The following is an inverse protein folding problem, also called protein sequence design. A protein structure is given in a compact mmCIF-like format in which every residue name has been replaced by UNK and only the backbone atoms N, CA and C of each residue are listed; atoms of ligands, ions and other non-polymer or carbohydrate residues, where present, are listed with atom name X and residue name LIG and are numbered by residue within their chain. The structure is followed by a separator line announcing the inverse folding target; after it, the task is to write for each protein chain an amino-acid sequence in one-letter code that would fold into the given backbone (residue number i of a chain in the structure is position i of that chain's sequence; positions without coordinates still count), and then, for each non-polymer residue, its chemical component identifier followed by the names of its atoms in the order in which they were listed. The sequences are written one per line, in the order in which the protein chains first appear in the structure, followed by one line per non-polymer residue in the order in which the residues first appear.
data_IF_282496976866
#
_entry.id   IF_282496976866
#
_cell.length_a   1.000
_cell.length_b   1.000
_cell.length_c   1.000
_cell.angle_alpha   90.00
_cell.angle_beta   90.00
_cell.angle_gamma   90.00
#
_symmetry.space_group_name_H-M   'P 1'
#
loop_
_entity.id
_entity.type
_entity.pdbx_description
1 polymer ?
#
# COMPACT_ATOMS: atom_id res chain seq x y z
N UNK A 1 -21.77 8.08 -24.67
CA UNK A 1 -22.47 7.04 -24.84
C UNK A 1 -21.62 5.97 -24.70
N UNK A 2 -21.70 5.63 -22.99
CA UNK A 2 -20.44 4.10 -23.53
C UNK A 2 -21.31 2.91 -24.72
N UNK A 3 -20.84 2.51 -25.75
CA UNK A 3 -21.15 1.54 -26.68
C UNK A 3 -21.05 0.29 -26.34
N UNK A 4 -21.71 -0.98 -27.14
CA UNK A 4 -21.96 -2.35 -26.67
C UNK A 4 -20.88 -2.72 -26.97
N UNK A 5 -19.66 -2.35 -28.00
CA UNK A 5 -19.01 -2.89 -28.59
C UNK A 5 -17.69 -2.64 -27.33
N UNK A 6 -17.24 -1.28 -26.56
CA UNK A 6 -16.15 -0.92 -25.39
C UNK A 6 -16.49 -1.76 -24.43
N UNK A 7 -17.90 -2.36 -23.97
CA UNK A 7 -18.41 -3.09 -22.92
C UNK A 7 -17.47 -4.56 -22.93
N UNK A 8 -17.69 -4.58 -24.69
CA UNK A 8 -17.38 -6.30 -25.13
C UNK A 8 -15.76 -5.95 -24.77
N UNK A 9 -15.05 -5.01 -25.37
CA UNK A 9 -13.92 -4.92 -25.62
C UNK A 9 -13.24 -4.99 -23.81
N UNK A 10 -13.95 -4.34 -22.92
CA UNK A 10 -13.46 -4.33 -21.66
C UNK A 10 -13.35 -5.96 -21.60
N UNK A 11 -14.72 -6.45 -21.40
CA UNK A 11 -14.89 -8.07 -21.10
C UNK A 11 -13.63 -8.63 -21.76
N UNK A 12 -13.42 -8.40 -23.16
CA UNK A 12 -12.25 -9.52 -24.08
C UNK A 12 -10.98 -9.01 -22.87
N UNK A 13 -10.41 -7.72 -22.87
CA UNK A 13 -9.45 -7.47 -21.95
C UNK A 13 -9.06 -7.90 -20.51
N UNK A 14 -9.90 -8.08 -20.02
CA UNK A 14 -10.48 -8.72 -18.96
C UNK A 14 -10.40 -10.22 -18.91
N UNK A 15 -10.62 -10.75 -20.19
CA UNK A 15 -10.83 -12.65 -19.58
C UNK A 15 -9.35 -12.52 -20.61
N UNK A 16 -9.04 -12.40 -21.58
CA UNK A 16 -8.33 -12.07 -22.29
C UNK A 16 -6.48 -12.06 -21.70
N UNK A 17 -6.37 -10.86 -20.95
CA UNK A 17 -5.29 -10.54 -20.83
C UNK A 17 -5.07 -10.76 -18.90
N UNK A 18 -4.19 -12.03 -19.01
CA UNK A 18 -3.73 -12.25 -17.48
C UNK A 18 -3.05 -10.77 -16.60
N UNK A 19 -3.64 -10.31 -16.64
CA UNK A 19 -3.82 -8.60 -15.79
C UNK A 19 -2.93 -9.15 -14.23
N UNK A 20 -2.00 -8.44 -13.88
CA UNK A 20 -1.55 -8.68 -12.70
C UNK A 20 -1.66 -7.00 -12.28
N UNK A 21 -1.74 -7.00 -10.68
CA UNK A 21 -1.31 -6.16 -9.96
C UNK A 21 -0.12 -5.94 -9.39
N UNK A 22 0.92 -5.40 -10.17
CA UNK A 22 2.18 -5.21 -9.71
C UNK A 22 2.69 -5.53 -8.31
N UNK A 23 1.62 -3.67 -7.58
CA UNK A 23 2.31 -4.00 -6.45
C UNK A 23 1.09 -2.60 -5.79
N UNK A 24 0.76 -2.36 -4.43
CA UNK A 24 -0.13 -2.00 -3.54
C UNK A 24 0.83 -1.28 -3.06
N UNK A 25 0.62 -0.12 -2.56
CA UNK A 25 1.48 0.38 -1.65
C UNK A 25 0.34 1.59 -0.55
N UNK A 26 0.94 1.10 1.01
CA UNK A 26 -0.01 2.33 2.03
C UNK A 26 1.58 2.89 1.68
N UNK A 27 1.06 4.19 2.00
CA UNK A 27 1.42 5.53 2.27
C UNK A 27 1.80 5.63 3.04
N UNK A 28 2.81 5.78 4.34
CA UNK A 28 2.68 6.38 6.07
C UNK A 28 3.22 7.74 6.44
N UNK A 29 2.79 8.59 6.54
CA UNK A 29 3.23 9.79 7.04
C UNK A 29 4.08 9.46 8.81
N UNK A 30 5.19 9.53 8.54
CA UNK A 30 6.03 9.43 10.28
C UNK A 30 6.11 10.89 10.76
N UNK A 31 5.71 11.97 9.96
CA UNK A 31 6.31 13.54 10.76
C UNK A 31 5.29 13.50 11.95
N UNK A 32 4.40 12.76 12.40
CA UNK A 32 4.14 12.81 13.97
C UNK A 32 5.14 11.69 15.12
N UNK A 33 5.82 11.22 14.76
CA UNK A 33 6.55 10.21 15.05
C UNK A 33 7.91 10.52 15.68
N UNK A 34 8.31 12.27 15.09
CA UNK A 34 9.69 12.75 15.51
C UNK A 34 9.71 13.04 16.67
N UNK A 35 11.24 12.67 17.68
CA UNK A 35 10.52 12.52 18.89
C UNK A 35 12.87 12.99 19.02
N UNK A 36 12.82 13.89 20.16
CA UNK A 36 14.02 14.17 20.84
C UNK A 36 14.79 12.78 20.93
N UNK A 37 14.05 11.93 21.64
CA UNK A 37 14.76 10.66 21.47
C UNK A 37 14.60 9.69 20.50
N UNK A 38 15.80 9.17 20.05
CA UNK A 38 15.59 8.59 18.88
C UNK A 38 14.94 6.99 19.06
N UNK A 39 15.15 6.60 20.59
CA UNK A 39 14.18 5.39 20.67
C UNK A 39 13.13 5.23 21.33
N UNK A 40 12.56 6.40 21.06
CA UNK A 40 11.17 6.93 21.56
C UNK A 40 10.26 7.03 20.31
N UNK A 41 11.41 7.87 19.15
CA UNK A 41 11.23 8.01 17.92
C UNK A 41 11.19 6.77 16.68
N UNK A 42 11.97 5.59 17.13
CA UNK A 42 11.78 4.43 16.80
C UNK A 42 10.53 3.64 17.18
N UNK A 43 10.19 3.79 18.49
CA UNK A 43 9.00 2.94 18.97
C UNK A 43 7.94 3.77 18.41
N UNK A 44 7.42 4.65 18.30
CA UNK A 44 6.23 5.61 17.60
C UNK A 44 5.90 4.83 16.16
N UNK A 45 7.45 4.96 14.97
CA UNK A 45 7.42 4.43 13.96
C UNK A 45 6.85 3.15 13.75
N UNK A 46 7.31 2.22 14.75
CA UNK A 46 7.13 0.88 15.01
C UNK A 46 5.73 0.97 14.65
N UNK A 47 4.52 1.35 16.28
CA UNK A 47 3.61 1.05 16.60
C UNK A 47 2.85 1.92 15.54
N UNK A 48 3.16 2.96 14.72
CA UNK A 48 2.56 3.38 13.74
C UNK A 48 2.41 2.74 12.25
N UNK A 49 3.55 2.35 11.92
CA UNK A 49 3.35 0.95 10.86
C UNK A 49 2.66 0.19 11.08
N UNK A 50 2.68 -0.72 12.14
CA UNK A 50 1.95 -2.06 12.69
C UNK A 50 0.54 -1.76 13.09
N UNK A 51 0.29 -0.97 13.41
CA UNK A 51 -1.22 -0.04 13.46
C UNK A 51 -2.08 0.12 12.16
N UNK A 52 -1.68 0.60 11.37
CA UNK A 52 -2.13 0.90 10.10
C UNK A 52 -1.82 -0.02 8.93
N UNK A 53 -0.80 -0.47 8.62
CA UNK A 53 -0.78 -1.77 8.25
C UNK A 53 -1.27 -3.36 8.23
N UNK A 54 -1.66 -3.09 9.06
CA UNK A 54 -2.01 -4.63 10.65
C UNK A 54 -2.79 -5.55 9.31
N UNK A 55 -3.90 -4.89 8.04
CA UNK A 55 -4.74 -5.61 7.44
C UNK A 55 -4.05 -5.40 5.92
N UNK A 56 -3.70 -4.99 5.66
CA UNK A 56 -2.39 -4.46 4.24
C UNK A 56 -2.62 -6.09 3.45
N UNK A 57 -1.95 -7.18 4.18
CA UNK A 57 -1.68 -8.41 3.40
C UNK A 57 -3.23 -9.09 3.31
N UNK A 58 -4.01 -8.88 4.71
CA UNK A 58 -5.03 -9.47 4.28
C UNK A 58 -5.93 -9.14 3.67
N UNK A 59 -6.69 -7.77 3.33
CA UNK A 59 -7.10 -7.14 2.43
C UNK A 59 -6.89 -7.49 1.52
N UNK A 60 -5.46 -7.31 0.74
CA UNK A 60 -5.14 -8.09 -0.44
C UNK A 60 -5.24 -8.96 -0.98
N UNK A 61 -5.22 -9.91 -0.10
CA UNK A 61 -5.54 -11.16 -0.78
C UNK A 61 -7.12 -10.97 -0.98
N UNK A 62 -7.83 -10.53 0.18
CA UNK A 62 -9.55 -10.91 0.33
C UNK A 62 -9.75 -10.16 -1.27
N UNK A 63 -9.21 -8.39 -1.83
CA UNK A 63 -9.14 -8.34 -3.19
C UNK A 63 -8.88 -8.95 -4.23
N UNK A 64 -8.17 -9.91 -3.96
CA UNK A 64 -7.50 -10.73 -5.02
C UNK A 64 -8.37 -12.12 -5.19
N UNK A 65 -8.69 -12.32 -4.62
CA UNK A 65 -9.61 -13.68 -4.49
C UNK A 65 -10.99 -13.21 -4.74
N UNK A 66 -11.73 -12.04 -4.41
CA UNK A 66 -13.36 -11.59 -4.93
C UNK A 66 -13.05 -11.50 -6.28
N UNK A 67 -12.13 -10.54 -6.81
CA UNK A 67 -11.56 -10.17 -8.55
C UNK A 67 -11.41 -11.05 -9.23
N UNK A 68 -10.64 -12.15 -8.56
CA UNK A 68 -9.67 -12.99 -9.61
C UNK A 68 -8.42 -12.55 -10.10
N UNK A 69 -7.85 -11.54 -9.85
CA UNK A 69 -6.67 -11.05 -10.10
C UNK A 69 -5.66 -10.71 -9.20
N UNK A 70 -4.37 -11.45 -9.36
CA UNK A 70 -3.47 -12.08 -8.46
C UNK A 70 -2.88 -9.84 -8.17
N UNK A 71 -2.29 -9.74 -6.69
CA UNK A 71 -1.79 -9.12 -6.10
C UNK A 71 -0.23 -9.41 -5.85
N UNK A 72 0.73 -8.76 -6.62
CA UNK A 72 1.85 -9.58 -6.70
C UNK A 72 3.15 -8.95 -5.16
N UNK A 73 2.97 -7.54 -5.12
CA UNK A 73 3.42 -7.06 -3.69
C UNK A 73 2.40 -5.78 -3.08
N UNK A 74 2.46 -6.38 -1.59
CA UNK A 74 2.06 -5.49 -0.93
C UNK A 74 3.31 -4.68 -0.09
N UNK A 75 3.12 -3.42 -0.57
CA UNK A 75 4.64 -2.46 0.46
C UNK A 75 4.11 -1.48 1.05
N UNK A 76 4.71 -0.80 1.98
CA UNK A 76 4.83 0.46 2.70
C UNK A 76 5.69 1.36 2.18
N UNK A 77 5.09 2.49 1.96
CA UNK A 77 6.42 3.70 1.86
C UNK A 77 6.08 4.52 2.81
N UNK A 78 7.17 5.21 3.00
CA UNK A 78 6.76 6.14 4.80
C UNK A 78 7.86 7.33 4.08
N UNK A 79 7.23 8.83 4.99
CA UNK A 79 8.45 10.03 4.99
C UNK A 79 9.64 9.73 5.35
N UNK A 80 10.54 10.06 4.22
CA UNK A 80 11.95 10.18 4.44
C UNK A 80 12.29 10.07 5.52
N UNK A 81 13.45 9.20 6.06
CA UNK A 81 13.62 8.98 7.29
C UNK A 81 14.69 9.88 8.26
N UNK A 82 15.62 10.58 6.90
CA UNK A 82 16.33 11.73 7.22
C UNK A 82 15.48 13.07 8.04
N UNK A 83 14.61 13.19 7.73
CA UNK A 83 13.47 14.40 8.02
C UNK A 83 13.34 13.92 9.29
N UNK A 84 12.81 12.70 10.05
CA UNK A 84 12.45 12.19 11.22
C UNK A 84 13.92 12.29 12.53
N UNK A 85 14.68 12.21 11.69
CA UNK A 85 16.10 12.13 12.05
C UNK A 85 16.92 12.82 12.16
N UNK A 86 16.81 14.48 11.46
CA UNK A 86 16.90 15.28 11.87
C UNK A 86 16.80 16.33 13.23
N UNK A 87 15.66 15.58 13.80
CA UNK A 87 14.88 16.10 15.32
C UNK A 87 15.57 15.21 16.30
N UNK A 88 16.76 14.38 16.00
CA UNK A 88 17.57 13.93 17.03
C UNK A 88 18.75 14.40 17.34
N UNK A 89 19.07 15.24 18.28
CA UNK A 89 20.40 16.04 18.60
C UNK A 89 21.39 14.79 18.73
#
# INVERSE_FOLDING_TARGET
MINSHDILETINMIDNENLDVRTITMGISLLDCVDPDIDAACRKVYDKICRYALNLVKTGEDISKDYGIPIIHKRISVTPVSMIAAACP
#
